data_IF_319466660951
#
_entry.id   IF_319466660951
#
_cell.length_a   1.000
_cell.length_b   1.000
_cell.length_c   1.000
_cell.angle_alpha   90.00
_cell.angle_beta   90.00
_cell.angle_gamma   90.00
#
_symmetry.space_group_name_H-M   'P 1'
#
loop_
_entity.id
_entity.type
_entity.pdbx_description
1 polymer ?
#
# COMPACT_ATOMS: atom_id res chain seq x y z
N UNK A 1 5.87 -11.50 -0.24
CA UNK A 1 6.13 -12.42 0.62
C UNK A 1 6.07 -14.44 0.39
N UNK A 2 7.25 -14.90 -0.30
CA UNK A 2 7.44 -16.14 -0.35
C UNK A 2 8.02 -17.02 0.18
N UNK A 3 7.07 -18.26 1.13
CA UNK A 3 7.67 -19.16 1.60
C UNK A 3 7.31 -20.66 1.21
N UNK A 4 8.48 -21.32 0.46
CA UNK A 4 8.31 -21.98 0.12
C UNK A 4 8.54 -23.42 1.17
N UNK A 5 8.39 -24.42 0.91
CA UNK A 5 7.27 -25.15 2.33
C UNK A 5 7.81 -26.50 2.63
N UNK A 6 7.78 -26.47 3.88
CA UNK A 6 7.88 -28.04 4.72
C UNK A 6 7.41 -27.69 5.94
N UNK A 7 6.05 -29.00 6.50
CA UNK A 7 6.16 -28.81 8.15
C UNK A 7 5.14 -28.08 8.45
N UNK A 8 4.09 -28.55 8.78
CA UNK A 8 2.92 -27.62 9.61
C UNK A 8 3.43 -27.15 10.86
N UNK A 9 4.29 -26.17 10.62
CA UNK A 9 4.58 -25.05 11.89
C UNK A 9 3.20 -24.07 12.18
N UNK A 10 2.92 -23.81 13.73
CA UNK A 10 2.16 -23.23 14.30
C UNK A 10 2.87 -21.50 13.36
N UNK A 11 2.16 -20.89 12.38
CA UNK A 11 2.37 -19.74 11.95
C UNK A 11 1.50 -18.77 12.85
N UNK A 12 2.51 -18.07 13.82
CA UNK A 12 1.92 -17.17 14.79
C UNK A 12 1.77 -15.33 14.29
N UNK A 13 2.25 -15.46 12.82
CA UNK A 13 2.10 -14.25 12.40
C UNK A 13 2.46 -14.47 10.51
N UNK A 14 0.80 -14.07 10.19
CA UNK A 14 1.27 -14.44 8.61
C UNK A 14 -0.31 -15.80 7.99
N UNK A 15 -0.41 -14.66 6.78
CA UNK A 15 -1.56 -15.58 6.20
C UNK A 15 -1.17 -16.78 5.25
N UNK A 16 -1.71 -18.17 5.18
CA UNK A 16 -0.86 -19.37 4.45
C UNK A 16 -0.86 -18.77 2.94
N UNK A 17 0.23 -18.92 1.96
CA UNK A 17 1.04 -18.61 0.95
C UNK A 17 -0.57 -20.08 0.16
N UNK A 18 -1.15 -20.13 -0.22
CA UNK A 18 -2.86 -21.06 -1.25
C UNK A 18 -3.36 -20.84 -0.81
N UNK A 19 -3.90 -20.23 0.21
CA UNK A 19 -5.25 -20.41 0.83
C UNK A 19 -5.82 -19.32 -0.23
N UNK A 20 -7.49 -19.36 -0.52
CA UNK A 20 -8.46 -18.97 -1.74
C UNK A 20 -8.90 -17.82 -0.76
N UNK A 21 -8.63 -17.43 0.64
CA UNK A 21 -8.91 -15.94 0.74
C UNK A 21 -7.43 -14.84 1.43
N UNK A 22 -6.19 -15.60 0.96
CA UNK A 22 -4.99 -14.76 1.11
C UNK A 22 -5.39 -13.47 -0.04
N UNK A 23 -5.91 -13.29 -1.23
CA UNK A 23 -5.55 -12.39 -2.11
C UNK A 23 -6.49 -11.35 -1.57
N UNK A 24 -7.91 -11.59 -1.11
CA UNK A 24 -8.90 -10.77 -0.61
C UNK A 24 -8.71 -10.13 0.78
N UNK A 25 -7.86 -10.75 1.72
CA UNK A 25 -6.97 -9.89 2.88
C UNK A 25 -5.87 -9.09 2.65
N UNK A 26 -5.35 -9.69 1.79
CA UNK A 26 -3.78 -8.31 0.66
C UNK A 26 -4.89 -7.17 0.06
N UNK A 27 -6.08 -7.20 -0.18
CA UNK A 27 -6.51 -6.49 -1.41
C UNK A 27 -7.36 -5.44 0.37
N UNK A 28 -7.73 -6.08 1.32
CA UNK A 28 -7.59 -5.16 1.98
C UNK A 28 -6.97 -4.52 3.30
N UNK A 29 -6.03 -5.30 3.38
CA UNK A 29 -4.76 -4.63 3.73
C UNK A 29 -4.05 -3.56 3.20
N UNK A 30 -3.92 -3.56 1.48
CA UNK A 30 -3.78 -2.33 0.71
C UNK A 30 -4.47 -1.31 0.80
N UNK A 31 -5.63 -1.58 0.98
CA UNK A 31 -7.29 -0.38 0.98
C UNK A 31 -6.76 0.34 2.24
N UNK A 32 -6.65 -0.64 3.11
CA UNK A 32 -6.33 0.34 4.73
C UNK A 32 -5.02 1.55 5.06
N UNK A 33 -4.11 0.95 3.83
CA UNK A 33 -3.13 1.55 4.06
C UNK A 33 -2.79 2.77 3.13
N UNK A 34 -3.85 2.09 1.75
CA UNK A 34 -4.38 3.60 0.69
C UNK A 34 -5.07 4.67 1.66
N UNK A 35 -6.07 4.01 2.75
CA UNK A 35 -6.88 5.22 3.61
C UNK A 35 -5.81 5.82 4.21
N UNK A 36 -5.13 5.17 5.13
CA UNK A 36 -3.76 6.10 5.82
C UNK A 36 -3.17 6.91 5.43
N UNK A 37 -2.57 6.99 4.10
CA UNK A 37 -1.95 7.67 3.42
C UNK A 37 -2.49 8.65 2.84
N UNK A 38 -3.80 8.65 2.36
CA UNK A 38 -4.63 9.39 1.91
C UNK A 38 -4.85 10.56 3.37
N UNK A 39 -5.35 10.44 4.19
CA UNK A 39 -5.31 11.23 5.68
C UNK A 39 -4.01 12.03 6.13
N UNK A 40 -3.65 11.37 6.01
CA UNK A 40 -2.14 11.84 6.40
C UNK A 40 -1.31 13.32 5.33
N UNK A 41 -1.85 12.83 4.08
CA UNK A 41 -1.66 13.87 2.95
C UNK A 41 -2.46 15.05 2.64
N UNK A 42 -3.97 14.27 3.06
CA UNK A 42 -4.63 15.45 3.74
C UNK A 42 -4.77 17.01 4.79
N UNK A 43 -4.31 16.24 5.34
CA UNK A 43 -3.12 16.34 7.28
C UNK A 43 -2.45 17.35 6.54
N UNK A 44 -1.29 17.41 5.43
CA UNK A 44 -0.26 18.23 4.94
C UNK A 44 1.01 17.77 5.54
N UNK A 45 0.60 16.58 6.70
CA UNK A 45 2.06 15.54 6.67
C UNK A 45 2.77 15.25 5.96
N UNK A 46 2.77 15.19 5.06
CA UNK A 46 3.16 14.42 3.71
C UNK A 46 2.73 15.44 2.57
N UNK A 47 3.20 15.16 1.67
CA UNK A 47 2.90 15.92 0.10
C UNK A 47 3.03 15.04 -1.27
N UNK A 48 2.13 14.93 -1.65
CA UNK A 48 2.56 13.77 -3.06
C UNK A 48 2.69 14.49 -4.11
N UNK A 49 3.78 13.65 -4.75
CA UNK A 49 4.54 14.08 -6.26
C UNK A 49 3.18 14.42 -7.15
N UNK A 50 3.71 15.53 -7.22
CA UNK A 50 2.87 16.43 -8.28
C UNK A 50 3.09 15.83 -9.51
N UNK A 51 2.61 15.18 -10.29
CA UNK A 51 2.35 14.48 -11.93
C UNK A 51 2.22 15.76 -12.70
N UNK A 52 0.76 16.31 -12.39
CA UNK A 52 0.46 17.29 -13.21
C UNK A 52 -0.69 18.64 -12.60
N UNK A 53 -0.59 19.80 -13.21
CA UNK A 53 -1.43 20.72 -12.86
C UNK A 53 -1.98 20.93 -13.96
N UNK A 54 -3.75 20.99 -14.11
CA UNK A 54 -4.78 21.58 -14.94
C UNK A 54 -5.85 22.48 -13.87
N UNK A 55 -5.89 23.50 -14.67
CA UNK A 55 -7.02 24.51 -13.90
C UNK A 55 -6.98 24.54 -12.23
N UNK A 56 -5.75 24.68 -11.85
CA UNK A 56 -5.90 24.80 -10.64
C UNK A 56 -6.11 23.42 -9.77
N UNK A 57 -6.20 22.17 -10.57
CA UNK A 57 -6.58 20.95 -10.03
C UNK A 57 -4.94 20.27 -9.86
N UNK A 58 -4.08 20.13 -8.99
CA UNK A 58 -3.41 19.12 -9.13
C UNK A 58 -3.68 17.71 -9.07
N UNK A 59 -2.73 16.97 -9.81
CA UNK A 59 -2.69 15.73 -9.72
C UNK A 59 -1.53 14.71 -9.20
N UNK A 60 -1.55 14.40 -7.51
CA UNK A 60 -0.57 13.84 -7.44
C UNK A 60 -0.69 12.42 -6.58
N UNK A 61 0.44 11.88 -6.90
CA UNK A 61 1.24 10.37 -6.72
C UNK A 61 1.50 10.26 -4.63
N UNK A 62 0.65 9.83 -4.03
CA UNK A 62 1.28 9.75 -2.86
C UNK A 62 2.04 8.33 -2.57
N UNK A 63 1.60 7.37 -3.68
CA UNK A 63 1.95 6.03 -3.17
C UNK A 63 1.79 5.14 -4.61
N UNK A 64 2.55 4.37 -4.48
CA UNK A 64 2.22 2.93 -5.28
C UNK A 64 2.58 1.82 -5.06
N UNK A 65 1.25 0.82 -5.20
CA UNK A 65 1.84 -0.52 -4.40
C UNK A 65 1.32 -1.62 -5.48
N UNK A 66 2.52 -2.54 -5.03
CA UNK A 66 2.50 -3.84 -6.52
C UNK A 66 3.14 -4.98 -5.42
N UNK A 67 2.05 -5.53 -5.05
CA UNK A 67 2.54 -7.02 -4.13
C UNK A 67 2.65 -7.17 -3.33
N UNK A 68 3.69 -7.36 -2.73
CA UNK A 68 4.75 -7.24 -1.75
C UNK A 68 5.40 -5.62 -1.78
N UNK A 69 5.52 -4.84 -2.72
CA UNK A 69 5.70 -3.33 -2.97
C UNK A 69 5.52 -2.00 -2.53
N UNK A 70 5.79 -1.71 -1.70
CA UNK A 70 5.04 -0.12 -1.61
C UNK A 70 5.74 0.75 -1.89
N UNK A 71 5.66 1.58 -2.74
CA UNK A 71 6.62 2.97 -3.02
C UNK A 71 5.81 4.41 -2.19
N UNK A 72 6.43 4.73 -1.18
CA UNK A 72 5.79 6.33 -0.94
C UNK A 72 6.41 7.68 -1.58
N UNK A 73 5.95 8.11 -2.04
CA UNK A 73 6.56 9.35 -2.93
C UNK A 73 6.36 10.42 -2.12
N UNK A 74 6.89 11.32 -2.10
CA UNK A 74 7.01 12.44 -1.38
C UNK A 74 7.88 13.54 -2.03
N UNK A 75 6.79 14.83 -2.46
CA UNK A 75 7.22 15.55 -3.33
C UNK A 75 8.19 16.82 -2.83
N UNK A 76 9.19 17.49 -3.23
CA UNK A 76 9.47 18.73 -2.57
C UNK A 76 8.67 19.76 -2.85
N UNK A 77 9.01 21.14 -2.37
CA UNK A 77 8.00 22.47 -2.78
C UNK A 77 8.67 22.73 -3.61
#
# INVERSE_FOLDING_TARGET
MVALKVGFLNAQLGIRQGDPMSPFLFILSMEGLNIMVKLVNTNGWIKGFEVARKNNQRMEITQLQYVDDTLICYGEV
#
